data_IF_544947375815
#
_entry.id   IF_544947375815
#
_cell.length_a   1.000
_cell.length_b   1.000
_cell.length_c   1.000
_cell.angle_alpha   90.00
_cell.angle_beta   90.00
_cell.angle_gamma   90.00
#
_symmetry.space_group_name_H-M   'P 1'
#
loop_
_entity.id
_entity.type
_entity.pdbx_description
1 polymer ?
#
# COMPACT_ATOMS: atom_id res chain seq x y z
N UNK A 1 35.16 35.41 -41.71
CA UNK A 1 34.59 36.11 -40.53
C UNK A 1 34.26 35.35 -39.60
N UNK A 2 35.00 34.79 -38.65
CA UNK A 2 34.88 33.42 -37.42
C UNK A 2 33.83 34.07 -37.06
N UNK A 3 32.13 33.71 -36.74
CA UNK A 3 31.21 33.49 -35.98
C UNK A 3 32.11 33.16 -34.12
N UNK A 4 31.42 34.35 -33.79
CA UNK A 4 32.09 33.83 -32.16
C UNK A 4 30.71 33.77 -31.46
N UNK A 5 31.11 31.97 -30.78
CA UNK A 5 30.36 31.51 -29.95
C UNK A 5 30.18 32.52 -28.52
N UNK A 6 28.78 32.78 -28.08
CA UNK A 6 29.04 33.78 -27.15
C UNK A 6 28.55 32.88 -26.14
N UNK A 7 29.33 32.21 -25.13
CA UNK A 7 29.75 31.59 -23.98
C UNK A 7 28.76 32.39 -22.61
N UNK A 8 27.65 32.47 -23.15
CA UNK A 8 26.65 32.41 -21.41
C UNK A 8 27.50 31.85 -20.46
N UNK A 9 27.69 33.06 -19.36
CA UNK A 9 27.55 32.18 -18.17
C UNK A 9 26.45 31.83 -17.69
N UNK A 10 26.40 30.28 -17.23
CA UNK A 10 25.80 29.48 -16.39
C UNK A 10 24.79 30.75 -15.56
N UNK A 11 22.78 30.81 -15.69
CA UNK A 11 22.43 31.77 -14.80
C UNK A 11 22.25 30.56 -13.39
N UNK A 12 22.30 31.26 -12.49
CA UNK A 12 21.89 30.90 -11.04
C UNK A 12 20.92 31.09 -10.06
N UNK A 13 20.28 30.42 -9.69
CA UNK A 13 19.25 30.76 -8.45
C UNK A 13 19.71 30.81 -7.14
N UNK A 14 18.76 31.74 -6.67
CA UNK A 14 19.79 32.52 -5.49
C UNK A 14 19.39 31.06 -4.11
N UNK A 15 20.62 31.19 -3.53
CA UNK A 15 21.22 29.88 -2.89
C UNK A 15 20.13 29.32 -2.10
N UNK A 16 19.39 30.29 -0.98
CA UNK A 16 18.45 30.15 0.08
C UNK A 16 17.06 29.79 -0.65
N UNK A 17 16.67 30.06 -1.49
CA UNK A 17 15.68 29.24 -1.87
C UNK A 17 15.67 27.84 -2.87
N UNK A 18 16.38 27.92 -3.44
CA UNK A 18 16.37 26.43 -3.74
C UNK A 18 16.89 25.45 -3.24
N UNK A 19 17.82 25.30 -2.25
CA UNK A 19 18.03 24.63 -0.98
C UNK A 19 16.86 24.33 -0.35
N UNK A 20 15.88 25.41 0.39
CA UNK A 20 15.04 24.92 1.40
C UNK A 20 13.85 24.08 0.15
N UNK A 21 13.76 24.69 -1.33
CA UNK A 21 12.40 23.44 -1.81
C UNK A 21 13.18 22.41 -1.93
N UNK A 22 14.45 21.97 -2.22
CA UNK A 22 15.23 20.76 -2.38
C UNK A 22 15.31 19.94 -1.36
N UNK A 23 15.27 20.66 0.08
CA UNK A 23 15.52 19.81 1.69
C UNK A 23 13.46 19.48 1.52
N UNK A 24 12.84 20.26 1.53
CA UNK A 24 11.22 20.13 1.69
C UNK A 24 11.00 18.91 0.58
N UNK A 25 11.29 19.10 -0.97
CA UNK A 25 10.79 17.64 -1.67
C UNK A 25 11.77 16.63 -1.28
N UNK A 26 13.16 16.46 -0.88
CA UNK A 26 13.85 15.31 -0.35
C UNK A 26 12.78 14.67 0.56
N UNK A 27 12.18 15.45 1.50
CA UNK A 27 11.75 15.00 2.67
C UNK A 27 10.66 14.83 2.36
N UNK A 28 9.81 15.56 1.35
CA UNK A 28 9.07 14.20 0.69
C UNK A 28 8.66 12.97 0.45
N UNK A 29 9.62 13.16 -0.86
CA UNK A 29 9.84 11.81 -1.44
C UNK A 29 10.63 10.73 -0.57
N UNK A 30 11.42 10.67 0.50
CA UNK A 30 11.57 10.44 1.66
C UNK A 30 10.79 9.57 2.31
N UNK A 31 9.45 10.67 2.81
CA UNK A 31 8.89 10.21 3.12
C UNK A 31 7.31 8.93 2.61
N UNK A 32 7.02 9.42 1.55
CA UNK A 32 6.12 8.80 0.56
C UNK A 32 6.85 7.46 -0.44
N UNK A 33 8.03 7.72 -0.34
CA UNK A 33 8.56 6.73 -1.19
C UNK A 33 9.73 5.43 -0.47
N UNK A 34 9.82 6.03 0.42
CA UNK A 34 11.22 5.16 1.48
C UNK A 34 12.62 5.46 0.70
N UNK A 35 13.60 5.22 1.57
CA UNK A 35 14.52 5.71 1.47
C UNK A 35 15.38 5.21 0.42
N UNK A 36 15.17 3.59 0.10
CA UNK A 36 15.92 2.76 -0.64
C UNK A 36 14.70 2.97 -2.30
N UNK A 37 13.66 3.43 -2.34
CA UNK A 37 13.20 3.82 -3.80
C UNK A 37 13.92 4.47 -4.59
N UNK A 38 13.87 4.14 -5.66
CA UNK A 38 14.80 5.15 -7.32
C UNK A 38 14.28 6.68 -7.51
N UNK A 39 13.66 7.42 -6.76
CA UNK A 39 12.75 8.47 -6.67
C UNK A 39 13.89 9.18 -5.59
N UNK A 40 14.13 8.42 -4.45
CA UNK A 40 14.85 9.23 -3.38
C UNK A 40 16.31 9.44 -3.23
N UNK A 41 17.20 7.94 -4.43
CA UNK A 41 18.40 7.70 -4.82
C UNK A 41 18.80 8.71 -5.91
N UNK A 42 17.85 9.04 -6.46
CA UNK A 42 18.07 9.72 -8.02
C UNK A 42 18.26 11.48 -7.58
N UNK A 43 17.45 11.55 -6.73
CA UNK A 43 17.14 13.19 -5.67
C UNK A 43 18.11 13.36 -5.05
N UNK A 44 18.63 12.40 -4.45
CA UNK A 44 19.72 12.52 -3.19
C UNK A 44 21.22 12.42 -4.32
N UNK A 45 21.30 11.59 -5.13
CA UNK A 45 22.68 12.04 -6.05
C UNK A 45 22.72 13.41 -6.47
N UNK A 46 21.64 14.03 -7.55
CA UNK A 46 21.21 14.82 -8.11
C UNK A 46 21.75 16.10 -7.43
N UNK A 47 21.25 16.03 -5.87
CA UNK A 47 21.37 17.21 -4.97
C UNK A 47 22.30 17.10 -4.82
N UNK A 48 23.21 16.15 -4.59
CA UNK A 48 24.62 16.10 -3.73
C UNK A 48 25.76 16.68 -5.01
N UNK A 49 25.11 16.81 -6.37
CA UNK A 49 25.92 17.63 -7.17
C UNK A 49 25.64 19.24 -7.35
N UNK A 50 24.54 19.05 -7.05
CA UNK A 50 23.58 20.69 -7.36
C UNK A 50 24.41 21.91 -7.09
N UNK A 51 24.82 22.85 -7.71
CA UNK A 51 26.08 24.06 -7.34
C UNK A 51 24.79 25.71 -7.41
N UNK A 52 23.81 25.13 -8.05
CA UNK A 52 22.33 26.06 -8.18
C UNK A 52 22.55 26.67 -9.88
N UNK A 53 23.26 25.91 -10.66
CA UNK A 53 22.51 26.50 -11.91
C UNK A 53 21.31 26.04 -12.11
N UNK A 54 20.87 27.00 -13.33
CA UNK A 54 19.03 26.64 -13.27
C UNK A 54 19.12 24.97 -13.65
N UNK A 55 19.82 24.44 -14.90
CA UNK A 55 19.51 23.54 -15.20
C UNK A 55 20.00 22.57 -14.37
N UNK A 56 20.65 22.48 -12.79
CA UNK A 56 20.97 21.37 -11.95
C UNK A 56 19.12 21.50 -10.94
N UNK A 57 18.96 22.94 -10.88
CA UNK A 57 17.95 22.87 -10.20
C UNK A 57 16.75 22.57 -11.04
N UNK A 58 16.75 22.58 -12.22
CA UNK A 58 15.63 21.79 -13.50
C UNK A 58 15.74 20.16 -13.25
N UNK A 59 16.85 19.74 -12.86
CA UNK A 59 17.34 18.70 -12.88
C UNK A 59 15.96 18.12 -11.71
N UNK A 60 16.72 18.66 -10.42
CA UNK A 60 15.79 18.42 -9.50
C UNK A 60 14.18 18.23 -9.27
N UNK A 61 14.16 19.64 -9.88
CA UNK A 61 12.69 19.78 -10.21
C UNK A 61 12.16 18.68 -11.11
N UNK A 62 12.50 18.31 -12.21
CA UNK A 62 12.07 16.80 -13.23
C UNK A 62 12.36 16.11 -12.18
N UNK A 63 12.94 15.26 -11.18
CA UNK A 63 12.37 14.19 -10.58
C UNK A 63 11.63 13.94 -8.95
N UNK A 64 11.55 15.43 -8.99
CA UNK A 64 10.61 15.71 -7.92
C UNK A 64 8.92 15.68 -8.70
N UNK A 65 8.35 16.28 -9.76
CA UNK A 65 7.82 15.95 -10.53
C UNK A 65 7.71 14.57 -10.90
N UNK A 66 8.22 13.48 -11.59
CA UNK A 66 8.47 12.25 -11.71
C UNK A 66 7.65 12.01 -10.53
N UNK A 67 8.55 11.95 -9.34
CA UNK A 67 7.72 11.37 -8.01
C UNK A 67 6.05 11.48 -7.86
N UNK A 68 5.72 13.14 -8.10
CA UNK A 68 4.67 13.54 -7.63
C UNK A 68 3.52 12.84 -8.84
N UNK A 69 4.21 12.26 -10.17
CA UNK A 69 2.88 11.99 -11.02
C UNK A 69 2.96 10.04 -10.62
N UNK A 70 4.14 9.97 -10.48
CA UNK A 70 3.84 8.26 -9.88
C UNK A 70 3.03 7.76 -8.44
N UNK A 71 2.73 9.25 -7.53
CA UNK A 71 2.07 9.24 -6.25
C UNK A 71 0.33 9.91 -6.98
N UNK A 72 0.37 10.78 -7.99
CA UNK A 72 -0.70 10.92 -8.37
C UNK A 72 -1.31 9.92 -9.00
N UNK A 73 -0.84 9.29 -10.11
CA UNK A 73 -0.79 7.74 -10.80
C UNK A 73 -1.42 6.45 -9.59
N UNK A 74 -0.74 6.78 -8.08
CA UNK A 74 -1.22 5.50 -7.26
C UNK A 74 0.01 4.71 -7.44
N UNK A 75 0.94 5.17 -8.47
CA UNK A 75 1.72 3.35 -7.73
C UNK A 75 2.19 3.47 -6.90
N UNK A 76 2.08 4.05 -5.82
CA UNK A 76 2.85 3.76 -4.15
C UNK A 76 2.03 2.56 -3.55
N UNK A 77 0.64 2.85 -4.27
CA UNK A 77 -0.21 2.29 -3.10
C UNK A 77 -0.29 0.74 -4.03
N UNK A 78 -0.44 0.72 -5.30
CA UNK A 78 -0.34 -0.64 -6.23
C UNK A 78 0.98 -1.46 -5.69
N UNK A 79 2.10 -1.19 -5.56
CA UNK A 79 2.79 -1.78 -4.99
C UNK A 79 2.58 -2.11 -3.29
N UNK A 80 2.35 -1.35 -2.52
CA UNK A 80 2.00 -1.91 -1.88
C UNK A 80 0.99 -2.67 -1.26
N UNK A 81 0.08 -2.82 -2.18
CA UNK A 81 -1.23 -3.38 -1.64
C UNK A 81 -0.95 -4.88 -2.36
N UNK A 82 0.23 -4.86 -3.39
CA UNK A 82 0.84 -5.91 -4.13
C UNK A 82 1.66 -6.77 -3.34
N UNK A 83 2.72 -5.87 -2.44
CA UNK A 83 3.27 -7.08 -1.01
C UNK A 83 2.43 -7.12 0.00
N UNK A 84 1.73 -6.36 0.61
CA UNK A 84 0.59 -7.28 0.84
C UNK A 84 -0.04 -7.92 0.79
N UNK A 85 -0.57 -8.42 -0.65
CA UNK A 85 -1.09 -9.44 -0.92
C UNK A 85 -0.49 -10.79 -1.06
N UNK A 86 1.07 -10.39 -1.35
CA UNK A 86 1.67 -11.23 -0.96
C UNK A 86 2.16 -12.38 0.31
N UNK A 87 2.19 -10.68 1.54
CA UNK A 87 2.10 -12.07 3.15
C UNK A 87 0.78 -12.34 3.66
N UNK A 88 -0.53 -11.92 3.30
CA UNK A 88 -1.65 -12.06 3.87
C UNK A 88 -2.01 -13.60 2.55
N UNK A 89 -1.68 -13.71 1.41
CA UNK A 89 -1.48 -14.97 0.70
C UNK A 89 -0.61 -16.21 1.44
N UNK A 90 0.42 -15.85 2.07
CA UNK A 90 1.06 -17.16 2.79
C UNK A 90 0.46 -17.20 4.28
N UNK A 91 0.00 -16.32 4.73
CA UNK A 91 -1.16 -16.64 6.05
C UNK A 91 -2.22 -18.07 5.59
N UNK A 92 -2.88 -17.40 4.15
CA UNK A 92 -3.49 -18.25 3.75
C UNK A 92 -3.12 -19.63 3.07
N UNK A 93 -1.97 -19.59 2.74
CA UNK A 93 -1.56 -21.20 2.10
C UNK A 93 -1.08 -21.34 3.38
N UNK A 94 -0.80 -21.39 5.02
CA UNK A 94 -0.28 -21.79 6.10
C UNK A 94 -1.83 -22.42 6.82
N UNK A 95 -2.99 -21.49 6.84
CA UNK A 95 -4.26 -21.49 7.21
C UNK A 95 -4.70 -23.16 6.77
N UNK A 96 -5.01 -23.39 5.42
CA UNK A 96 -5.03 -24.14 4.82
C UNK A 96 -4.29 -25.57 4.50
N UNK A 97 -3.17 -25.23 5.00
CA UNK A 97 -2.04 -27.00 5.61
C UNK A 97 -2.68 -26.95 6.75
N UNK A 98 -2.88 -25.73 7.82
CA UNK A 98 -3.06 -26.45 9.06
C UNK A 98 -4.50 -26.71 9.34
N UNK A 99 -5.58 -26.40 8.57
CA UNK A 99 -6.89 -27.39 8.05
C UNK A 99 -6.85 -28.69 7.36
N UNK A 100 -5.51 -29.15 6.74
CA UNK A 100 -5.67 -30.26 6.33
C UNK A 100 -4.71 -31.14 7.20
N UNK A 101 -4.60 -30.73 7.74
CA UNK A 101 -3.69 -31.53 9.35
C UNK A 101 -4.50 -31.81 10.02
N UNK A 102 -5.99 -31.38 10.42
CA UNK A 102 -7.12 -31.27 11.38
C UNK A 102 -6.47 -30.55 12.49
N UNK A 103 -5.99 -29.35 12.14
CA UNK A 103 -5.36 -28.04 13.63
C UNK A 103 -6.42 -26.97 12.71
N UNK A 104 -7.90 -27.28 12.64
CA UNK A 104 -9.10 -26.67 12.60
C UNK A 104 -8.98 -25.20 13.30
N UNK A 105 -8.37 -24.49 14.81
CA UNK A 105 -8.46 -24.05 15.38
C UNK A 105 -7.35 -22.60 14.71
N UNK A 106 -6.33 -23.44 14.58
CA UNK A 106 -4.86 -22.59 14.59
C UNK A 106 -5.43 -22.50 12.67
N UNK A 107 -6.04 -22.92 11.70
CA UNK A 107 -6.54 -22.60 10.54
C UNK A 107 -7.33 -21.48 10.87
N UNK A 108 -8.43 -21.11 11.53
CA UNK A 108 -9.10 -20.26 12.06
C UNK A 108 -8.68 -18.97 12.20
N UNK A 109 -7.23 -18.85 12.95
CA UNK A 109 -6.89 -17.88 13.27
C UNK A 109 -6.02 -17.30 12.24
N UNK A 110 -5.25 -18.24 11.26
CA UNK A 110 -4.55 -17.71 10.69
C UNK A 110 -5.16 -16.83 9.57
N UNK A 111 -6.42 -17.49 9.18
CA UNK A 111 -7.62 -17.00 7.89
C UNK A 111 -8.01 -15.61 8.42
N UNK A 112 -8.56 -16.00 10.05
CA UNK A 112 -9.50 -14.29 10.66
C UNK A 112 -8.13 -13.02 10.37
N UNK A 113 -6.98 -13.08 11.04
CA UNK A 113 -5.68 -12.40 10.64
C UNK A 113 -5.57 -11.81 9.61
N UNK A 114 -5.34 -12.72 8.54
CA UNK A 114 -5.51 -12.47 7.00
C UNK A 114 -6.29 -11.80 6.40
N UNK A 115 -7.88 -12.17 6.78
CA UNK A 115 -9.20 -11.63 6.67
C UNK A 115 -9.33 -9.91 6.69
N UNK A 116 -8.97 -9.62 8.46
CA UNK A 116 -8.86 -8.72 9.06
C UNK A 116 -8.20 -7.56 8.28
N UNK A 117 -6.69 -7.94 8.27
CA UNK A 117 -5.52 -7.01 7.75
C UNK A 117 -5.40 -6.87 6.04
N UNK A 118 -6.27 -8.03 5.40
CA UNK A 118 -6.45 -7.44 4.36
C UNK A 118 -7.45 -6.84 3.64
N UNK A 119 -8.50 -6.58 4.57
CA UNK A 119 -9.73 -5.49 4.41
C UNK A 119 -9.86 -4.50 5.18
N UNK A 120 -8.82 -3.96 5.86
CA UNK A 120 -8.23 -2.77 6.82
C UNK A 120 -7.43 -2.43 5.92
N UNK A 121 -6.64 -2.87 4.86
CA UNK A 121 -6.06 -2.23 4.25
C UNK A 121 -5.45 -2.02 3.13
N UNK A 122 -7.11 -2.95 2.75
CA UNK A 122 -7.82 -2.48 1.20
C UNK A 122 -8.70 -1.26 0.89
N UNK A 123 -9.45 -1.04 2.71
CA UNK A 123 -10.19 0.33 3.07
C UNK A 123 -9.03 1.19 2.93
N UNK A 124 -7.89 1.43 3.75
CA UNK A 124 -6.80 2.47 3.94
C UNK A 124 -6.49 3.37 2.38
N UNK A 125 -6.24 2.32 1.37
CA UNK A 125 -5.72 2.47 0.06
C UNK A 125 -6.91 2.70 -0.88
N UNK A 126 -8.01 2.88 -0.08
CA UNK A 126 -9.09 3.24 -1.04
C UNK A 126 -9.84 4.73 -0.28
N UNK A 127 -9.06 4.98 0.49
CA UNK A 127 -9.33 6.51 0.78
C UNK A 127 -10.27 6.55 2.17
N UNK A 128 -10.23 5.21 2.82
CA UNK A 128 -11.39 5.12 3.88
C UNK A 128 -10.54 5.22 5.30
N UNK A 129 -10.89 5.70 5.95
CA UNK A 129 -10.52 5.80 7.64
C UNK A 129 -10.61 4.47 8.06
N UNK A 130 -10.03 3.53 8.61
CA UNK A 130 -10.66 2.22 9.16
C UNK A 130 -9.54 1.87 10.65
N UNK A 131 -8.64 2.78 10.45
CA UNK A 131 -7.34 2.46 11.66
C UNK A 131 -7.96 1.83 13.27
N UNK A 132 -9.19 2.23 13.92
CA UNK A 132 -9.60 2.14 15.11
C UNK A 132 -11.18 1.93 15.15
N UNK A 133 -11.49 1.18 14.09
CA UNK A 133 -12.40 0.65 13.52
C UNK A 133 -12.81 -0.98 13.91
N UNK A 134 -13.94 -0.98 14.45
CA UNK A 134 -14.12 -2.75 14.73
C UNK A 134 -14.34 -3.62 12.76
N UNK A 135 -14.45 -4.79 12.77
CA UNK A 135 -14.12 -5.54 11.95
C UNK A 135 -15.34 -5.06 11.09
N UNK A 136 -16.63 -5.15 12.07
CA UNK A 136 -18.19 -4.77 11.39
C UNK A 136 -17.96 -3.54 10.97
N UNK A 137 -17.40 -2.56 11.07
CA UNK A 137 -17.31 -0.93 10.71
C UNK A 137 -17.04 -0.71 9.51
N UNK A 138 -15.30 -1.72 9.32
CA UNK A 138 -14.39 -1.88 8.10
C UNK A 138 -15.13 -2.49 6.81
N UNK A 139 -16.03 -3.81 7.36
CA UNK A 139 -17.06 -4.23 7.04
C UNK A 139 -18.51 -3.48 5.99
N UNK A 140 -18.77 -2.30 6.91
CA UNK A 140 -19.85 -1.83 6.47
C UNK A 140 -19.29 -0.32 5.51
N UNK A 141 -18.44 0.39 5.99
CA UNK A 141 -17.35 1.41 5.43
C UNK A 141 -17.34 0.75 4.01
N UNK A 142 -17.01 -0.51 3.53
CA UNK A 142 -16.22 -0.95 2.05
C UNK A 142 -17.20 -1.01 1.35
N UNK A 143 -18.53 -1.65 2.15
CA UNK A 143 -20.25 -1.73 1.38
C UNK A 143 -20.55 -0.35 1.10
N UNK A 144 -20.55 0.40 2.05
CA UNK A 144 -21.16 1.97 2.14
C UNK A 144 -20.50 2.38 0.40
N UNK A 145 -19.13 2.35 0.89
CA UNK A 145 -18.48 2.97 -0.30
C UNK A 145 -18.61 1.96 -1.54
N UNK A 146 -19.17 1.03 -2.12
CA UNK A 146 -19.44 0.22 -3.04
C UNK A 146 -17.95 -0.77 -3.46
N UNK A 147 -17.43 -0.82 -2.71
CA UNK A 147 -16.13 -1.46 -3.25
C UNK A 147 -16.13 -3.01 -2.67
N UNK A 148 -17.15 -3.51 -2.44
CA UNK A 148 -17.74 -4.73 -2.21
C UNK A 148 -19.01 -5.49 -2.78
N UNK A 149 -18.99 -5.86 -3.90
CA UNK A 149 -20.37 -6.10 -4.16
C UNK A 149 -20.77 -7.50 -4.50
N UNK A 150 -21.92 -7.92 -5.38
CA UNK A 150 -22.17 -9.21 -5.39
C UNK A 150 -22.31 -10.44 -4.37
N UNK A 151 -21.51 -11.64 -4.93
CA UNK A 151 -21.79 -12.37 -3.74
C UNK A 151 -20.60 -12.21 -2.63
N UNK A 152 -19.70 -11.71 -2.90
CA UNK A 152 -18.61 -11.26 -2.20
C UNK A 152 -19.07 -10.21 -0.78
N UNK A 153 -20.29 -9.65 -0.92
CA UNK A 153 -20.56 -8.58 -0.38
C UNK A 153 -21.65 -9.54 0.91
N UNK A 154 -22.57 -10.54 0.11
CA UNK A 154 -23.23 -11.64 1.32
C UNK A 154 -21.99 -12.48 2.01
N UNK A 155 -21.40 -13.07 1.41
CA UNK A 155 -20.12 -13.93 2.23
C UNK A 155 -19.64 -12.46 3.40
N UNK A 156 -19.53 -11.36 2.51
CA UNK A 156 -18.79 -10.52 4.02
C UNK A 156 -19.85 -10.16 5.01
N UNK A 157 -20.91 -10.05 4.94
CA UNK A 157 -22.22 -10.26 6.22
C UNK A 157 -21.67 -11.11 7.64
N UNK A 158 -20.65 -12.54 6.90
CA UNK A 158 -20.65 -13.71 8.42
C UNK A 158 -19.55 -13.19 8.84
N UNK A 159 -18.51 -12.73 7.89
CA UNK A 159 -17.11 -12.86 8.65
C UNK A 159 -16.92 -12.02 9.59
N UNK A 160 -17.38 -10.84 9.70
CA UNK A 160 -17.14 -10.55 11.30
C UNK A 160 -17.36 -11.32 12.27
N UNK A 161 -18.57 -11.93 12.57
CA UNK A 161 -18.56 -12.86 13.24
C UNK A 161 -17.80 -14.41 13.54
N UNK A 162 -17.90 -14.62 12.25
CA UNK A 162 -16.76 -16.02 12.08
C UNK A 162 -15.06 -15.88 12.91
N UNK A 163 -14.64 -14.61 12.08
CA UNK A 163 -13.41 -13.31 12.53
C UNK A 163 -13.53 -13.47 14.15
N UNK A 164 -14.71 -12.97 15.01
CA UNK A 164 -14.63 -12.75 16.84
C UNK A 164 -14.75 -14.22 17.17
N UNK A 165 -15.65 -15.16 16.71
CA UNK A 165 -14.90 -16.91 16.99
C UNK A 165 -13.58 -17.17 17.23
N UNK A 166 -12.64 -16.98 15.83
CA UNK A 166 -11.52 -17.51 15.66
C UNK A 166 -10.28 -16.71 16.89
N UNK A 167 -11.23 -15.36 16.76
CA UNK A 167 -9.77 -14.26 17.90
C UNK A 167 -10.08 -14.30 19.24
N UNK A 168 -11.42 -14.72 19.70
CA UNK A 168 -11.62 -14.71 20.94
C UNK A 168 -11.79 -16.52 21.59
N UNK A 169 -11.29 -17.07 20.75
CA UNK A 169 -10.66 -18.36 21.71
C UNK A 169 -12.45 -19.05 21.69
N UNK A 170 -12.95 -18.79 20.78
CA UNK A 170 -14.85 -19.54 21.09
C UNK A 170 -14.60 -20.71 19.56
N UNK A 171 -13.98 -21.45 19.64
CA UNK A 171 -13.07 -22.97 18.33
C UNK A 171 -14.54 -23.43 18.33
N UNK A 172 -15.65 -23.64 19.28
CA UNK A 172 -16.23 -24.36 19.17
C UNK A 172 -17.44 -24.28 19.02
N UNK A 173 -18.08 -22.82 18.53
CA UNK A 173 -18.23 -21.84 17.62
C UNK A 173 -18.33 -22.32 16.21
N UNK A 174 -17.11 -22.79 15.52
CA UNK A 174 -16.76 -22.55 14.40
C UNK A 174 -16.28 -24.14 13.85
N UNK A 175 -16.79 -24.30 12.56
CA UNK A 175 -16.66 -25.67 11.73
C UNK A 175 -15.61 -25.49 11.09
N UNK A 176 -15.18 -26.80 10.71
CA UNK A 176 -14.26 -26.73 9.38
C UNK A 176 -15.13 -26.25 8.00
N UNK A 177 -16.40 -25.80 7.52
CA UNK A 177 -16.76 -25.15 6.41
C UNK A 177 -17.37 -23.77 6.88
N UNK A 178 -16.98 -23.53 8.06
CA UNK A 178 -16.77 -21.67 8.99
C UNK A 178 -15.53 -21.58 8.22
N UNK A 179 -14.23 -22.05 8.82
CA UNK A 179 -13.21 -22.13 8.44
C UNK A 179 -12.44 -22.04 6.87
N UNK A 180 -13.27 -23.13 5.92
CA UNK A 180 -12.44 -23.04 4.57
C UNK A 180 -13.68 -21.86 3.75
N UNK A 181 -14.69 -21.20 4.62
CA UNK A 181 -15.77 -20.27 3.79
C UNK A 181 -14.49 -18.67 4.14
N UNK A 182 -13.72 -18.51 5.74
CA UNK A 182 -12.79 -17.89 5.64
C UNK A 182 -11.96 -18.18 4.62
N UNK A 183 -10.86 -18.71 4.55
CA UNK A 183 -9.88 -19.24 3.66
C UNK A 183 -10.72 -19.14 2.21
N UNK A 184 -11.61 -19.03 1.93
CA UNK A 184 -11.28 -19.25 0.49
C UNK A 184 -12.37 -17.39 -0.15
N UNK A 185 -12.84 -17.10 1.11
CA UNK A 185 -12.99 -15.82 1.05
C UNK A 185 -12.02 -14.96 1.07
N UNK A 186 -10.58 -15.10 1.97
CA UNK A 186 -9.87 -14.21 1.60
C UNK A 186 -8.74 -14.24 0.31
N UNK A 187 -8.81 -16.02 -0.06
CA UNK A 187 -8.40 -15.79 -1.50
C UNK A 187 -8.78 -15.46 -2.32
N UNK A 188 -9.87 -15.42 -2.44
CA UNK A 188 -10.85 -14.73 -4.15
C UNK A 188 -10.83 -12.83 -3.37
N UNK A 189 -10.73 -12.37 -2.27
CA UNK A 189 -10.56 -11.29 -1.93
C UNK A 189 -8.66 -10.80 -2.29
N UNK A 190 -7.86 -11.29 -2.36
CA UNK A 190 -6.48 -11.38 -2.54
C UNK A 190 -6.59 -11.09 -4.42
N UNK A 191 -7.28 -12.37 -4.86
CA UNK A 191 -6.84 -12.05 -6.31
C UNK A 191 -7.65 -10.99 -6.65
N UNK A 192 -8.68 -10.70 -6.37
CA UNK A 192 -9.67 -9.58 -7.06
C UNK A 192 -8.91 -8.11 -6.77
N UNK A 193 -8.31 -7.91 -5.56
CA UNK A 193 -7.99 -6.74 -4.87
C UNK A 193 -6.41 -6.45 -4.71
N UNK A 194 -5.90 -7.35 -4.78
CA UNK A 194 -4.51 -7.33 -4.76
C UNK A 194 -3.66 -7.50 -5.52
N UNK A 195 -4.41 -8.22 -6.87
CA UNK A 195 -3.39 -8.72 -7.83
C UNK A 195 -3.20 -7.75 -9.11
N UNK A 196 -3.33 -6.60 -8.86
CA UNK A 196 -3.47 -5.66 -10.13
C UNK A 196 -2.48 -5.62 -10.76
#
# INVERSE_FOLDING_TARGET
>A
MPKQSGHGFPAFVPDGKWRQCATSAQSLIKAVFGEHSPHYQNFTSTYAKCKGAVSDVAALDAIFRSAKDDFDGGYVFDVELRVSGEIFGDFVVLARQALSEGHKDVAAVLASAALEDALKRYAVVQGLEVDDKSMQDVVNSLKSAGLVGGAQKTLLDAMPKLRNFALHVQWDKLTEPDVNSIIGFVEQFLLNKFSG
#
